data_IF_194627895550
#
_entry.id   IF_194627895550
#
_cell.length_a   1.000
_cell.length_b   1.000
_cell.length_c   1.000
_cell.angle_alpha   90.00
_cell.angle_beta   90.00
_cell.angle_gamma   90.00
#
_symmetry.space_group_name_H-M   'P 1'
#
loop_
_entity.id
_entity.type
_entity.pdbx_description
1 polymer ?
#
# COMPACT_ATOMS: atom_id res chain seq x y z
N UNK A 1 76.67 -9.35 -56.64
CA UNK A 1 76.24 -9.95 -56.98
C UNK A 1 74.97 -10.28 -56.16
N UNK A 2 73.66 -10.31 -57.47
CA UNK A 2 72.84 -11.00 -57.23
C UNK A 2 71.94 -10.68 -56.18
N UNK A 3 70.55 -10.30 -55.91
CA UNK A 3 69.19 -9.82 -57.11
C UNK A 3 67.94 -9.16 -55.63
N UNK A 4 67.91 -7.79 -56.41
CA UNK A 4 66.67 -7.52 -57.51
C UNK A 4 65.35 -8.51 -56.30
N UNK A 5 65.07 -7.47 -55.57
CA UNK A 5 63.45 -7.02 -56.11
C UNK A 5 62.60 -7.00 -54.60
N UNK A 6 61.19 -6.21 -54.31
CA UNK A 6 60.71 -5.45 -55.44
C UNK A 6 60.04 -4.29 -54.20
N UNK A 7 59.69 -2.92 -54.61
CA UNK A 7 58.93 -2.38 -54.13
C UNK A 7 57.17 -2.80 -54.27
N UNK A 8 56.44 -2.62 -53.08
CA UNK A 8 55.26 -2.09 -53.51
C UNK A 8 54.49 -1.52 -52.28
N UNK A 9 54.03 -0.30 -52.68
CA UNK A 9 53.28 0.92 -51.91
C UNK A 9 51.82 0.43 -51.80
N UNK A 10 51.18 -0.36 -51.03
CA UNK A 10 50.10 0.07 -50.82
C UNK A 10 49.32 0.33 -49.53
N UNK A 11 49.22 1.48 -49.20
CA UNK A 11 48.30 2.23 -48.60
C UNK A 11 46.86 1.43 -48.62
N UNK A 12 46.40 0.74 -47.41
CA UNK A 12 44.86 0.19 -47.40
C UNK A 12 44.54 0.98 -45.91
N UNK A 13 43.96 2.75 -46.22
CA UNK A 13 43.43 3.29 -45.19
C UNK A 13 42.10 2.30 -44.98
N UNK A 14 42.43 1.51 -44.01
CA UNK A 14 41.18 1.39 -43.51
C UNK A 14 39.85 2.15 -42.35
N UNK A 15 39.59 3.30 -42.57
CA UNK A 15 38.72 4.08 -41.94
C UNK A 15 37.94 3.01 -41.60
N UNK A 16 37.82 2.94 -40.51
CA UNK A 16 36.93 2.36 -39.17
C UNK A 16 36.63 2.94 -38.06
N UNK A 17 35.49 3.70 -38.66
CA UNK A 17 34.89 4.60 -37.71
C UNK A 17 34.69 4.20 -36.41
N UNK A 18 35.14 5.10 -35.45
CA UNK A 18 34.62 4.76 -33.80
C UNK A 18 33.06 4.87 -33.74
N UNK A 19 32.79 3.47 -33.84
CA UNK A 19 31.45 2.97 -32.76
C UNK A 19 31.66 2.52 -31.35
N UNK A 20 32.83 3.69 -30.44
CA UNK A 20 32.19 2.71 -28.82
C UNK A 20 30.59 3.01 -29.12
N UNK A 21 30.11 1.50 -29.23
CA UNK A 21 28.91 1.52 -28.36
C UNK A 21 28.66 1.79 -26.90
N UNK A 22 28.81 3.09 -26.84
CA UNK A 22 27.89 3.64 -25.32
C UNK A 22 26.64 2.82 -25.56
N UNK A 23 26.86 1.52 -25.18
CA UNK A 23 25.30 1.22 -24.32
C UNK A 23 24.61 2.29 -23.38
N UNK A 24 24.41 3.32 -23.80
CA UNK A 24 23.18 4.03 -23.12
C UNK A 24 22.92 2.81 -21.91
N UNK A 25 23.67 2.46 -20.59
CA UNK A 25 22.95 2.32 -19.59
C UNK A 25 21.82 3.21 -19.70
N UNK A 26 20.33 2.56 -20.25
CA UNK A 26 19.46 2.99 -19.88
C UNK A 26 19.55 3.11 -17.99
N UNK A 27 19.51 4.94 -17.56
CA UNK A 27 19.10 5.08 -16.53
C UNK A 27 17.90 4.41 -15.81
N UNK A 28 18.12 3.05 -15.24
CA UNK A 28 16.66 2.67 -14.59
C UNK A 28 16.71 3.54 -13.60
N UNK A 29 15.44 4.35 -13.67
CA UNK A 29 15.34 5.17 -12.56
C UNK A 29 14.29 4.22 -11.84
N UNK A 30 15.80 4.04 -10.66
CA UNK A 30 15.05 3.46 -9.54
C UNK A 30 14.12 3.59 -9.20
N UNK A 31 12.98 3.27 -8.90
CA UNK A 31 11.33 3.29 -8.66
C UNK A 31 11.36 3.40 -7.38
N UNK A 32 11.40 4.38 -6.22
CA UNK A 32 11.55 4.42 -4.45
C UNK A 32 10.57 3.06 -4.12
N UNK A 33 10.86 2.68 -3.55
CA UNK A 33 10.12 1.36 -2.22
C UNK A 33 8.75 1.63 -2.27
N UNK A 34 7.69 0.74 -2.42
CA UNK A 34 6.88 0.60 -2.01
C UNK A 34 5.69 1.80 -1.06
N UNK A 35 6.16 1.45 -0.13
CA UNK A 35 6.24 2.60 1.42
C UNK A 35 6.67 3.78 0.79
N UNK A 36 7.64 4.31 0.75
CA UNK A 36 7.88 5.36 -0.18
C UNK A 36 7.25 5.95 -0.58
N UNK A 37 6.92 5.31 -1.65
CA UNK A 37 5.65 5.94 -2.65
C UNK A 37 4.34 6.12 -2.33
N UNK A 38 4.03 5.28 -1.16
CA UNK A 38 2.60 5.48 -0.45
C UNK A 38 2.59 6.44 0.16
N UNK A 39 3.69 6.99 1.47
CA UNK A 39 4.05 7.77 2.01
C UNK A 39 4.24 9.34 1.10
N UNK A 40 4.63 9.34 -0.08
CA UNK A 40 5.04 10.58 -1.05
C UNK A 40 3.19 10.96 -1.34
N UNK A 41 2.26 9.48 -2.13
CA UNK A 41 0.90 10.18 -1.99
C UNK A 41 0.43 10.51 -0.95
N UNK A 42 0.07 9.98 0.12
CA UNK A 42 -0.17 9.90 1.28
C UNK A 42 0.15 12.08 1.82
N UNK A 43 1.32 12.08 1.74
CA UNK A 43 2.03 13.63 2.17
C UNK A 43 1.03 14.89 0.79
N UNK A 44 1.04 14.57 -0.26
CA UNK A 44 0.87 14.95 -1.45
C UNK A 44 -1.02 15.41 -1.07
N UNK A 45 -1.57 14.34 -0.39
CA UNK A 45 -3.21 14.35 0.14
C UNK A 45 -3.40 14.57 0.94
N UNK A 46 -2.54 15.57 1.88
CA UNK A 46 -2.70 15.92 3.58
C UNK A 46 -2.54 15.12 4.40
N UNK A 47 -2.07 14.32 4.07
CA UNK A 47 -2.05 13.54 5.58
C UNK A 47 -0.27 13.08 5.17
N UNK A 48 0.32 13.94 5.43
CA UNK A 48 2.09 13.79 5.98
C UNK A 48 1.85 13.76 8.16
N UNK A 49 3.17 12.29 7.56
CA UNK A 49 3.50 12.01 8.92
C UNK A 49 2.53 10.70 9.68
N UNK A 50 1.55 10.56 8.79
CA UNK A 50 0.66 9.47 9.23
C UNK A 50 1.40 8.36 8.81
N UNK A 51 1.70 7.23 10.14
CA UNK A 51 2.22 5.81 10.84
C UNK A 51 1.16 4.67 9.70
N UNK A 52 2.29 4.39 9.00
CA UNK A 52 1.53 3.23 8.14
C UNK A 52 1.16 2.18 8.90
N UNK A 53 0.37 0.83 9.14
CA UNK A 53 -0.13 0.23 10.28
C UNK A 53 -0.13 -1.17 9.96
N UNK A 54 -0.64 -1.10 8.48
CA UNK A 54 -0.78 -2.16 7.45
C UNK A 54 -0.71 -2.09 5.91
N UNK A 55 -0.30 -2.64 4.99
CA UNK A 55 -1.46 -2.61 3.65
C UNK A 55 -1.55 -3.91 2.95
N UNK A 56 -2.67 -4.13 2.14
CA UNK A 56 -3.13 -5.27 1.94
C UNK A 56 -3.26 -4.50 0.29
N UNK A 57 -2.68 -5.76 -0.98
CA UNK A 57 -2.70 -5.74 -2.45
C UNK A 57 -3.57 -6.43 -2.64
N UNK A 58 -4.93 -6.21 -3.69
CA UNK A 58 -5.67 -6.87 -4.03
C UNK A 58 -6.11 -6.23 -5.56
N UNK A 59 -5.53 -7.58 -6.59
CA UNK A 59 -5.31 -7.09 -7.93
C UNK A 59 -4.85 -5.71 -8.35
N UNK A 60 -5.43 -4.74 -8.57
CA UNK A 60 -4.68 -3.30 -8.69
C UNK A 60 -5.10 -2.04 -7.71
N UNK A 61 -5.27 -2.83 -6.58
CA UNK A 61 -5.83 -1.68 -5.95
C UNK A 61 -4.07 -2.06 -4.20
N UNK A 62 -4.56 -1.04 -3.28
CA UNK A 62 -3.38 -1.22 -2.48
C UNK A 62 -4.54 -0.13 -1.48
N UNK A 63 -4.50 -1.27 -0.15
CA UNK A 63 -5.43 -0.51 0.61
C UNK A 63 -4.32 -0.13 1.98
N UNK A 64 -4.13 0.73 2.44
CA UNK A 64 -3.44 1.33 3.40
C UNK A 64 -4.09 1.68 4.59
N UNK A 65 -3.65 1.07 5.28
CA UNK A 65 -4.33 1.54 6.80
C UNK A 65 -3.62 1.84 7.77
N UNK A 66 -3.51 2.97 8.30
CA UNK A 66 -2.78 4.15 9.16
C UNK A 66 -3.47 4.30 10.06
N UNK A 67 -2.62 5.06 11.30
CA UNK A 67 -3.05 5.81 12.48
C UNK A 67 -3.70 6.92 12.27
N UNK A 68 -4.60 7.61 12.35
CA UNK A 68 -5.74 8.83 12.87
C UNK A 68 -5.34 9.77 13.90
N UNK A 69 -4.69 10.44 13.48
CA UNK A 69 -5.19 11.03 14.88
C UNK A 69 -5.52 12.45 14.93
N UNK A 70 -6.78 12.35 14.84
CA UNK A 70 -7.99 12.91 14.01
C UNK A 70 -8.24 14.30 15.03
N UNK A 71 -8.17 13.89 16.79
CA UNK A 71 -8.36 14.60 17.93
C UNK A 71 -7.23 14.65 18.88
N UNK A 72 -5.95 13.58 18.52
CA UNK A 72 -4.38 14.00 19.54
C UNK A 72 -4.89 12.54 19.96
N UNK A 73 -5.69 11.81 20.57
CA UNK A 73 -5.55 10.98 21.49
C UNK A 73 -6.33 9.86 21.05
N UNK A 74 -7.36 9.45 20.13
CA UNK A 74 -7.61 8.55 19.31
C UNK A 74 -6.89 8.01 18.06
N UNK A 75 -6.34 6.97 18.38
CA UNK A 75 -4.94 6.24 17.63
C UNK A 75 -5.56 5.16 16.16
N UNK A 76 -7.31 5.68 16.01
CA UNK A 76 -8.06 4.64 15.47
C UNK A 76 -7.28 4.60 14.10
N UNK A 77 -7.65 3.03 13.47
CA UNK A 77 -7.12 3.35 12.31
C UNK A 77 -8.10 3.54 11.21
N UNK A 78 -7.89 4.08 9.89
CA UNK A 78 -7.99 4.98 9.23
C UNK A 78 -7.91 4.28 7.56
N UNK A 79 -8.00 4.74 6.55
CA UNK A 79 -7.83 3.84 5.26
C UNK A 79 -7.89 5.41 3.91
N UNK A 80 -6.71 4.48 3.35
CA UNK A 80 -6.21 4.97 1.87
C UNK A 80 -6.86 3.99 0.87
N UNK A 81 -6.87 4.25 -0.37
CA UNK A 81 -7.15 3.17 -1.19
C UNK A 81 -6.52 3.92 -2.54
N UNK A 82 -5.40 3.10 -2.80
CA UNK A 82 -4.53 3.47 -3.86
C UNK A 82 -4.94 2.33 -5.19
N UNK A 83 -4.76 2.57 -6.38
CA UNK A 83 -4.55 2.17 -7.83
C UNK A 83 -3.63 2.42 -8.15
N UNK A 84 -2.69 1.32 -8.42
CA UNK A 84 -1.55 1.00 -9.92
C UNK A 84 -2.46 1.12 -11.18
N UNK A 85 -2.12 2.15 -12.01
CA UNK A 85 -2.20 2.24 -13.26
C UNK A 85 -1.00 2.48 -14.00
N UNK A 86 -0.24 1.53 -14.81
CA UNK A 86 0.71 1.25 -15.66
C UNK A 86 2.21 1.63 -15.23
N UNK A 87 2.39 0.99 -13.99
CA UNK A 87 3.72 0.82 -13.15
C UNK A 87 3.64 2.49 -11.85
N UNK A 88 2.34 3.34 -12.59
CA UNK A 88 2.34 4.35 -11.08
C UNK A 88 1.15 4.21 -10.43
N UNK A 89 0.94 4.35 -9.23
CA UNK A 89 0.08 4.16 -7.48
C UNK A 89 -0.12 5.55 -7.49
N UNK A 90 -1.35 5.75 -7.83
CA UNK A 90 -2.24 6.75 -7.61
C UNK A 90 -3.45 6.82 -6.51
N UNK A 91 -4.11 8.00 -6.01
CA UNK A 91 -4.92 8.34 -5.14
C UNK A 91 -5.86 7.41 -5.50
N UNK A 92 -6.60 7.19 -4.78
CA UNK A 92 -8.10 6.33 -5.28
C UNK A 92 -9.08 7.05 -4.78
N UNK A 93 -8.88 6.55 -2.81
CA UNK A 93 -9.78 7.46 -2.50
C UNK A 93 -9.15 7.61 -0.58
N UNK A 94 -9.61 8.28 0.16
CA UNK A 94 -8.96 8.12 1.60
C UNK A 94 -10.32 8.26 2.44
N UNK A 95 -9.86 9.01 4.20
CA UNK A 95 -10.66 9.27 4.96
C UNK A 95 -12.18 10.05 4.56
N UNK A 96 -12.63 10.98 3.77
CA UNK A 96 -13.74 11.34 3.37
C UNK A 96 -14.59 11.12 2.55
N UNK A 97 -13.71 9.81 1.57
CA UNK A 97 -15.06 9.11 0.75
C UNK A 97 -15.28 7.92 1.44
N UNK A 98 -15.36 7.81 2.77
CA UNK A 98 -15.91 6.51 3.82
C UNK A 98 -17.68 7.22 3.26
N UNK A 99 -17.60 6.11 2.42
CA UNK A 99 -19.15 5.62 2.19
C UNK A 99 -20.50 4.93 3.69
N UNK A 100 -20.04 4.80 4.40
CA UNK A 100 -20.89 4.00 6.19
C UNK A 100 -20.13 4.15 7.24
N UNK A 101 -20.53 4.51 8.07
CA UNK A 101 -20.07 3.53 9.54
C UNK A 101 -21.52 3.27 9.77
N UNK A 102 -21.24 1.92 10.66
CA UNK A 102 -22.18 1.08 11.53
C UNK A 102 -21.92 0.96 12.79
N UNK A 103 -22.49 1.46 13.62
CA UNK A 103 -22.18 0.83 15.08
C UNK A 103 -22.67 -0.77 15.31
N UNK A 104 -21.68 -1.06 15.54
CA UNK A 104 -22.11 -3.57 16.08
C UNK A 104 -22.15 -3.43 17.57
N UNK A 105 -22.20 -4.51 17.85
CA UNK A 105 -22.09 -4.82 19.09
C UNK A 105 -21.23 -4.44 19.92
N UNK A 106 -20.05 -5.24 19.35
CA UNK A 106 -18.73 -4.19 20.14
C UNK A 106 -17.88 -3.40 19.51
N UNK A 107 -18.34 -2.44 18.98
CA UNK A 107 -17.86 -1.08 18.46
C UNK A 107 -18.26 -0.24 17.36
N UNK A 108 -17.26 -0.44 16.20
CA UNK A 108 -17.79 0.68 14.73
C UNK A 108 -16.87 -0.38 13.72
N UNK A 109 -18.36 -0.34 12.31
CA UNK A 109 -17.20 -0.68 11.42
C UNK A 109 -17.42 0.72 10.31
N UNK A 110 -16.20 1.33 9.71
CA UNK A 110 -16.30 1.84 9.02
C UNK A 110 -15.85 0.86 7.64
N UNK A 111 -17.06 1.63 6.30
CA UNK A 111 -17.01 1.11 5.57
C UNK A 111 -16.92 2.03 4.05
N UNK A 112 -15.80 1.61 2.92
CA UNK A 112 -15.42 1.98 1.77
C UNK A 112 -16.08 0.97 0.86
N UNK A 113 -17.22 1.41 0.30
CA UNK A 113 -17.39 0.67 -0.89
C UNK A 113 -17.44 1.31 -1.97
N UNK A 114 -16.88 0.49 -3.19
CA UNK A 114 -16.69 1.20 -4.64
C UNK A 114 -17.10 0.58 -5.73
N UNK A 115 -17.33 1.26 -6.77
CA UNK A 115 -17.99 0.39 -7.90
C UNK A 115 -16.59 -0.37 -8.96
N UNK A 116 -15.59 0.03 -8.13
CA UNK A 116 -14.21 -0.90 -8.99
C UNK A 116 -14.00 -1.10 -7.32
N UNK A 117 -13.27 -2.36 -7.51
CA UNK A 117 -12.46 -3.31 -6.32
C UNK A 117 -13.52 -3.63 -5.03
N UNK A 118 -12.58 -4.43 -4.30
CA UNK A 118 -13.84 -4.70 -2.85
C UNK A 118 -14.36 -3.48 -2.12
N UNK A 119 -15.07 -3.66 -1.59
CA UNK A 119 -15.61 -2.64 -0.76
C UNK A 119 -15.36 -3.25 0.79
N UNK A 120 -14.19 -2.23 1.53
CA UNK A 120 -13.41 -2.64 2.63
C UNK A 120 -14.50 -2.22 3.50
N UNK A 121 -14.25 -3.04 4.49
CA UNK A 121 -15.17 -2.86 6.14
C UNK A 121 -13.41 -3.14 7.09
N UNK A 122 -13.88 -1.96 8.00
CA UNK A 122 -12.69 -1.91 9.12
C UNK A 122 -13.54 -2.03 10.85
N UNK A 123 -13.63 -3.17 11.45
CA UNK A 123 -13.78 -3.03 12.05
C UNK A 123 -12.92 -2.59 13.58
N UNK A 124 -13.70 -1.56 14.63
CA UNK A 124 -13.06 -1.42 15.44
C UNK A 124 -13.50 -1.52 16.50
N UNK A 125 -13.09 -2.59 17.76
CA UNK A 125 -13.66 -2.42 18.96
C UNK A 125 -13.93 -1.50 19.79
N UNK A 126 -14.90 -1.35 20.60
CA UNK A 126 -14.71 -0.31 21.86
C UNK A 126 -13.94 -0.74 22.62
N UNK A 127 -13.23 -0.75 24.13
CA UNK A 127 -12.63 -1.02 25.01
C UNK A 127 -13.01 -2.73 25.12
N UNK A 128 -11.59 -3.32 24.51
CA UNK A 128 -11.40 -4.23 25.06
C UNK A 128 -12.16 -5.57 25.18
N UNK A 129 -13.19 -5.82 24.28
CA UNK A 129 -14.48 -7.09 24.08
C UNK A 129 -13.13 -8.31 23.95
N UNK A 130 -13.36 -9.63 24.74
CA UNK A 130 -12.79 -10.67 24.31
C UNK A 130 -12.73 -11.21 22.68
N UNK A 131 -12.74 -10.32 21.87
CA UNK A 131 -13.27 -10.89 20.64
C UNK A 131 -11.90 -11.97 20.01
N UNK A 132 -12.42 -13.02 19.51
CA UNK A 132 -11.58 -13.95 19.23
C UNK A 132 -11.54 -14.29 17.71
N UNK A 133 -13.08 -13.43 16.93
CA UNK A 133 -12.45 -13.38 15.78
C UNK A 133 -13.77 -12.80 15.02
N UNK A 134 -13.72 -11.95 13.78
CA UNK A 134 -14.81 -11.14 12.89
C UNK A 134 -15.45 -12.15 11.77
N UNK A 135 -16.43 -12.56 11.41
CA UNK A 135 -16.64 -12.51 10.39
C UNK A 135 -17.81 -11.54 9.17
N UNK A 136 -17.96 -11.07 8.21
CA UNK A 136 -18.30 -9.99 7.74
C UNK A 136 -19.11 -10.95 6.59
N UNK A 137 -20.01 -10.69 6.32
CA UNK A 137 -20.93 -11.45 5.04
C UNK A 137 -20.61 -12.93 5.15
N UNK A 138 -20.35 -13.73 6.28
CA UNK A 138 -20.22 -15.28 6.87
C UNK A 138 -18.79 -15.08 6.29
N UNK A 139 -17.80 -14.53 5.89
CA UNK A 139 -16.02 -14.45 5.49
C UNK A 139 -15.53 -13.72 7.08
N UNK A 140 -14.16 -15.33 7.00
CA UNK A 140 -13.72 -14.47 8.38
C UNK A 140 -12.38 -13.11 8.02
N UNK A 141 -12.57 -12.13 8.88
CA UNK A 141 -11.83 -11.17 8.72
C UNK A 141 -10.27 -11.14 8.61
N UNK A 142 -9.58 -10.42 8.42
CA UNK A 142 -8.25 -10.59 8.84
C UNK A 142 -7.97 -9.67 10.35
N UNK A 143 -7.66 -10.01 11.14
CA UNK A 143 -7.15 -9.33 12.38
C UNK A 143 -5.76 -8.90 12.06
N UNK A 144 -5.44 -7.69 12.80
CA UNK A 144 -4.10 -6.88 12.81
C UNK A 144 -4.29 -5.98 13.85
N UNK A 145 -3.15 -6.30 14.63
CA UNK A 145 -2.74 -6.01 16.08
C UNK A 145 -1.55 -4.98 16.40
N UNK A 146 -1.77 -4.01 16.46
CA UNK A 146 -0.69 -3.35 16.73
C UNK A 146 -0.30 -2.73 18.33
N UNK A 147 0.71 -2.54 18.52
CA UNK A 147 1.47 -1.97 20.08
C UNK A 147 1.82 0.04 19.54
N UNK A 148 0.96 0.43 20.91
CA UNK A 148 1.06 2.11 20.44
C UNK A 148 2.27 2.15 21.91
N UNK A 149 2.86 2.28 22.14
CA UNK A 149 4.11 3.07 22.68
C UNK A 149 3.82 4.09 23.41
N UNK A 150 3.38 4.95 25.13
CA UNK A 150 3.10 5.89 24.97
C UNK A 150 4.17 6.40 25.98
N UNK A 151 5.26 5.56 27.02
CA UNK A 151 6.15 5.83 27.04
C UNK A 151 7.22 4.35 27.19
N UNK A 152 8.48 4.39 27.59
CA UNK A 152 9.20 3.58 27.76
C UNK A 152 8.30 1.79 28.85
N UNK A 153 7.72 2.54 29.42
CA UNK A 153 6.90 1.53 30.52
C UNK A 153 5.53 1.31 30.02
N UNK A 154 4.79 2.43 29.34
CA UNK A 154 3.46 1.87 29.08
C UNK A 154 3.28 1.89 27.92
N UNK A 155 2.36 1.19 27.37
CA UNK A 155 1.83 0.23 26.30
C UNK A 155 0.65 0.24 25.74
N UNK A 156 -0.04 0.14 24.85
CA UNK A 156 -1.35 0.02 24.67
C UNK A 156 -1.51 -1.45 23.20
N UNK A 157 -2.46 -2.08 23.31
CA UNK A 157 -2.28 -3.30 22.40
C UNK A 157 -3.69 -2.91 22.00
N UNK A 158 -3.73 -2.73 20.38
CA UNK A 158 -4.98 -2.22 19.57
C UNK A 158 -5.19 -3.56 18.60
N UNK A 159 -6.41 -3.72 18.19
CA UNK A 159 -6.89 -4.84 17.18
C UNK A 159 -7.92 -4.43 16.36
N UNK A 160 -7.85 -4.46 15.19
CA UNK A 160 -9.01 -4.20 14.42
C UNK A 160 -9.19 -5.33 13.76
N UNK A 161 -9.98 -5.78 12.66
CA UNK A 161 -10.65 -6.51 11.74
C UNK A 161 -10.40 -5.93 10.42
N UNK A 162 -10.18 -6.12 9.35
CA UNK A 162 -10.49 -6.09 8.07
C UNK A 162 -10.74 -7.12 7.01
N UNK A 163 -11.76 -6.75 6.43
CA UNK A 163 -12.58 -7.69 5.55
C UNK A 163 -12.97 -7.01 3.97
N UNK A 164 -12.53 -7.64 2.83
CA UNK A 164 -12.71 -7.26 1.68
C UNK A 164 -13.53 -8.02 1.10
N UNK A 165 -15.20 -7.48 0.72
CA UNK A 165 -15.99 -8.37 0.44
C UNK A 165 -16.58 -7.77 -1.30
N UNK A 166 -17.23 -8.43 -1.79
CA UNK A 166 -18.07 -7.76 -3.25
C UNK A 166 -19.38 -6.67 -3.03
N UNK A 167 -19.80 -6.94 -1.62
CA UNK A 167 -21.37 -6.38 -1.30
C UNK A 167 -20.86 -5.46 -0.32
N UNK A 168 -21.78 -4.72 0.24
CA UNK A 168 -21.83 -3.95 0.79
C UNK A 168 -22.53 -4.20 2.04
N UNK A 169 -21.71 -4.79 3.22
CA UNK A 169 -22.64 -5.28 4.44
C UNK A 169 -23.31 -4.32 4.81
N UNK A 170 -24.91 -4.84 5.62
CA UNK A 170 -25.48 -4.00 6.49
C UNK A 170 -25.24 -4.96 8.27
N UNK A 171 -25.74 -4.12 9.07
CA UNK A 171 -25.50 -4.80 10.52
C UNK A 171 -25.57 -6.32 10.69
N UNK A 172 -26.73 -6.88 9.96
CA UNK A 172 -26.88 -8.43 10.48
C UNK A 172 -25.61 -9.45 9.62
N UNK A 173 -24.94 -8.80 8.65
CA UNK A 173 -23.92 -9.39 8.03
C UNK A 173 -22.38 -9.72 9.00
N UNK A 174 -22.92 -9.14 10.61
CA UNK A 174 -20.96 -9.20 11.11
C UNK A 174 -21.81 -10.22 12.12
N UNK A 175 -20.96 -11.20 12.23
CA UNK A 175 -20.61 -12.08 13.49
C UNK A 175 -19.35 -11.94 14.16
N UNK A 176 -19.72 -11.79 15.40
CA UNK A 176 -18.56 -11.85 16.40
C UNK A 176 -19.06 -13.13 16.93
N UNK A 177 -17.18 -13.68 16.93
CA UNK A 177 -16.99 -14.78 18.04
C UNK A 177 -15.78 -13.96 19.37
N UNK A 178 -16.70 -14.45 20.22
CA UNK A 178 -16.09 -14.09 21.57
C UNK A 178 -15.18 -15.17 22.11
N UNK A 179 -14.45 -15.21 23.22
CA UNK A 179 -13.64 -16.48 23.42
C UNK A 179 -14.19 -17.04 24.88
#
# INVERSE_FOLDING_TARGET
>A
MKKMGVLFFVTFLLFGCSNEVKVKEENVTERPPLEEQITNIMTENTLPNKEIIDYDIKGDFIYVIFKNNYDGTSHYPDLIILKENNGKLQWHAGPNDRTKSISIEIGHALLFARDEGPTVTIIMPDDSPNVKGVKVLGETSKAVTYLEEFTDDISKQYTYWIAYTEEVPTHEDFDIIMQ
#
